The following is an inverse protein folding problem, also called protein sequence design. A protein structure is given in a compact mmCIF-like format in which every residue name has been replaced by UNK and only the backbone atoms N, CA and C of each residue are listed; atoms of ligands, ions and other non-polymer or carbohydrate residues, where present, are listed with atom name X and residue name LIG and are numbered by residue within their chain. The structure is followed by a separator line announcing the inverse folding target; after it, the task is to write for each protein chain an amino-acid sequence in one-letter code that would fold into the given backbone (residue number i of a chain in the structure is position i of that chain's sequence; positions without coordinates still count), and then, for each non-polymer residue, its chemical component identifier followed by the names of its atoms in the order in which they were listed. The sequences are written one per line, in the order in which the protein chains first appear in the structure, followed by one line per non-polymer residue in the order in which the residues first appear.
data_IF_031349069483
#
_entry.id   IF_031349069483
#
_cell.length_a   1.000
_cell.length_b   1.000
_cell.length_c   1.000
_cell.angle_alpha   90.00
_cell.angle_beta   90.00
_cell.angle_gamma   90.00
#
_symmetry.space_group_name_H-M   'P 1'
#
loop_
_entity.id
_entity.type
_entity.pdbx_description
1 polymer ?
#
# COMPACT_ATOMS: atom_id res chain seq x y z
N UNK A 1 14.74 -1.93 3.27
CA UNK A 1 13.77 -1.93 4.46
C UNK A 1 12.73 -3.03 4.47
N UNK A 2 12.85 -3.34 5.64
CA UNK A 2 11.84 -4.72 5.35
C UNK A 2 10.24 -4.18 5.67
N UNK A 3 9.88 -3.31 5.63
CA UNK A 3 8.36 -2.48 5.45
C UNK A 3 8.37 -2.81 3.54
N UNK A 4 9.63 -2.69 2.33
CA UNK A 4 8.72 -2.96 1.15
C UNK A 4 8.52 -4.27 1.13
N UNK A 5 9.47 -5.47 1.49
CA UNK A 5 9.17 -6.65 0.86
C UNK A 5 7.92 -7.30 1.53
N UNK A 6 7.16 -6.66 2.77
CA UNK A 6 5.65 -6.89 3.45
C UNK A 6 5.01 -6.17 2.55
N UNK A 7 4.85 -4.84 1.69
CA UNK A 7 4.28 -4.58 0.80
C UNK A 7 4.48 -5.39 -0.46
N UNK A 8 5.46 -5.56 -0.82
CA UNK A 8 5.42 -6.37 -2.01
C UNK A 8 4.42 -7.72 -1.60
N UNK A 9 4.50 -8.29 -0.88
CA UNK A 9 4.02 -9.67 -0.27
C UNK A 9 2.57 -9.58 -0.52
N UNK A 10 1.61 -8.33 0.28
CA UNK A 10 0.80 -8.11 0.03
C UNK A 10 0.23 -7.86 -1.17
N UNK A 11 1.05 -6.72 -1.96
CA UNK A 11 0.78 -6.66 -3.15
C UNK A 11 0.63 -8.21 -4.17
N UNK A 12 1.25 -9.20 -3.96
CA UNK A 12 1.45 -10.16 -4.77
C UNK A 12 0.44 -11.08 -4.40
N UNK A 13 0.42 -11.92 -3.51
CA UNK A 13 -0.45 -12.77 -2.89
C UNK A 13 -1.66 -12.45 -2.10
N UNK A 14 -2.19 -11.56 -1.39
CA UNK A 14 -3.19 -10.95 -1.13
C UNK A 14 -4.04 -10.27 -1.94
N UNK A 15 -3.48 -9.03 -2.90
CA UNK A 15 -4.27 -8.31 -4.27
C UNK A 15 -4.01 -9.46 -5.64
N UNK A 16 -3.40 -10.54 -5.68
CA UNK A 16 -2.71 -11.04 -7.19
C UNK A 16 -2.37 -10.48 -7.98
N UNK A 17 -1.40 -9.49 -8.03
CA UNK A 17 -0.44 -8.63 -8.68
C UNK A 17 0.71 -9.32 -9.56
N UNK A 18 0.45 -9.94 -10.09
CA UNK A 18 1.57 -11.16 -11.07
C UNK A 18 2.02 -10.10 -12.24
N UNK A 19 1.76 -9.61 -12.92
CA UNK A 19 1.97 -8.53 -13.82
C UNK A 19 1.67 -7.08 -14.32
N UNK A 20 2.01 -6.08 -14.58
CA UNK A 20 1.78 -5.18 -15.38
C UNK A 20 0.95 -5.06 -16.59
N UNK A 21 -0.52 -4.83 -16.88
CA UNK A 21 -1.10 -5.16 -18.05
C UNK A 21 -0.46 -3.67 -19.22
N UNK A 22 -0.20 -2.96 -18.63
CA UNK A 22 0.43 -1.56 -19.29
C UNK A 22 2.10 -2.24 -20.49
N UNK A 23 2.65 -1.27 -20.74
CA UNK A 23 3.79 -1.75 -21.37
C UNK A 23 5.00 -0.62 -22.08
N UNK A 24 4.10 0.40 -21.78
CA UNK A 24 4.92 1.81 -21.98
C UNK A 24 5.34 2.39 -20.74
N UNK A 25 6.48 2.82 -20.49
CA UNK A 25 6.53 3.48 -18.99
C UNK A 25 6.30 4.37 -18.49
N UNK A 26 5.55 5.05 -19.27
CA UNK A 26 4.32 6.44 -18.42
C UNK A 26 3.38 5.43 -17.67
N UNK A 27 2.84 5.00 -18.86
CA UNK A 27 1.25 3.60 -18.22
C UNK A 27 1.85 2.42 -17.28
N UNK A 28 2.72 2.18 -17.48
CA UNK A 28 3.39 1.22 -15.96
C UNK A 28 3.63 2.08 -14.69
N UNK A 29 4.32 3.07 -15.00
CA UNK A 29 4.04 3.73 -13.79
C UNK A 29 2.38 4.49 -13.26
N UNK A 30 1.68 4.76 -14.26
CA UNK A 30 0.69 5.19 -13.72
C UNK A 30 -0.31 3.88 -12.96
N UNK A 31 0.02 2.75 -13.61
CA UNK A 31 -0.98 1.55 -12.83
C UNK A 31 0.13 1.08 -11.68
N UNK A 32 1.16 1.26 -11.59
CA UNK A 32 1.65 0.96 -10.69
C UNK A 32 1.13 2.22 -9.32
N UNK A 33 1.35 3.27 -9.31
CA UNK A 33 0.88 4.19 -8.85
C UNK A 33 -0.80 4.09 -8.44
N UNK A 34 -1.66 3.52 -9.19
CA UNK A 34 -2.91 3.46 -8.79
C UNK A 34 -2.75 2.21 -7.82
N UNK A 35 -2.14 1.13 -8.28
CA UNK A 35 -1.59 0.19 -7.03
C UNK A 35 -1.02 0.27 -6.20
N UNK A 36 -0.45 1.29 -5.84
CA UNK A 36 -0.13 1.42 -4.37
C UNK A 36 -0.91 2.52 -3.50
N UNK A 37 -1.76 3.32 -4.59
CA UNK A 37 -2.88 4.15 -3.63
C UNK A 37 -4.30 3.08 -3.28
N UNK A 38 -4.86 1.69 -4.19
CA UNK A 38 -5.46 0.58 -3.50
C UNK A 38 -5.09 0.23 -2.83
N UNK A 39 -3.54 -0.16 -2.39
CA UNK A 39 -3.18 -0.84 -1.19
C UNK A 39 -2.89 0.25 -0.07
N UNK A 40 -2.81 1.70 -0.40
CA UNK A 40 -2.61 2.45 1.05
C UNK A 40 -4.62 2.75 1.89
N UNK A 41 -5.06 2.59 0.62
CA UNK A 41 -6.54 2.88 0.27
C UNK A 41 -7.04 1.94 1.50
N UNK A 42 -6.75 0.20 1.16
CA UNK A 42 -7.00 -0.69 1.85
C UNK A 42 -7.04 -0.78 2.99
N UNK A 43 -5.28 0.12 3.86
CA UNK A 43 -4.96 0.08 5.01
C UNK A 43 -5.74 0.89 5.47
N UNK A 44 -5.98 2.37 5.24
CA UNK A 44 -6.74 3.07 5.56
C UNK A 44 -8.11 2.57 5.88
N UNK A 45 -8.66 2.19 5.33
CA UNK A 45 -10.12 1.35 5.34
C UNK A 45 -10.04 0.32 6.29
N UNK A 46 -8.98 -0.32 6.51
CA UNK A 46 -9.16 -1.40 7.78
C UNK A 46 -8.71 -0.45 8.90
N UNK A 47 -7.95 0.22 9.00
CA UNK A 47 -7.56 1.53 9.98
C UNK A 47 -8.71 2.22 10.80
N UNK A 48 -9.46 2.44 9.63
CA UNK A 48 -11.24 3.13 10.22
C UNK A 48 -12.07 2.07 10.73
N UNK A 49 -12.33 1.03 9.83
CA UNK A 49 -13.66 -0.14 10.17
C UNK A 49 -12.40 -0.64 12.05
N UNK A 50 -11.50 -0.59 11.89
CA UNK A 50 -11.01 -1.23 13.32
C UNK A 50 -10.83 0.05 14.87
N UNK A 51 -11.45 0.71 14.15
CA UNK A 51 -11.22 2.48 15.32
C UNK A 51 -10.02 2.71 15.56
N UNK A 52 -9.44 2.58 15.03
CA UNK A 52 -7.83 2.69 14.92
C UNK A 52 -6.78 4.08 14.80
N UNK A 53 -8.07 4.80 13.75
CA UNK A 53 -7.62 6.04 13.46
C UNK A 53 -6.80 6.87 14.67
N UNK A 54 -5.82 7.95 14.69
CA UNK A 54 -5.15 8.24 15.73
C UNK A 54 -4.26 7.94 16.79
N UNK A 55 -4.22 6.56 16.62
CA UNK A 55 -2.95 5.58 17.36
C UNK A 55 -1.96 5.18 16.67
N UNK A 56 -1.06 5.37 17.48
CA UNK A 56 0.55 5.57 16.99
C UNK A 56 1.00 4.36 17.65
N UNK A 57 1.89 3.44 17.09
CA UNK A 57 2.78 2.57 17.64
C UNK A 57 3.56 2.93 18.36
N UNK A 58 4.11 4.37 18.30
CA UNK A 58 5.26 4.80 18.86
C UNK A 58 4.74 6.32 19.08
N UNK A 59 4.70 6.98 20.24
CA UNK A 59 4.07 8.03 20.50
C UNK A 59 5.28 9.06 19.67
N UNK A 60 4.87 10.11 18.78
CA UNK A 60 5.29 11.07 17.72
C UNK A 60 5.91 12.01 18.86
N UNK A 61 7.46 12.18 18.85
CA UNK A 61 8.28 12.73 19.45
C UNK A 61 7.38 14.34 18.71
N UNK A 62 7.11 15.11 19.72
CA UNK A 62 6.96 16.62 19.40
C UNK A 62 8.26 17.32 18.48
N UNK A 63 7.95 17.81 17.67
CA UNK A 63 8.81 18.62 16.94
C UNK A 63 9.32 19.67 17.66
#
# INVERSE_FOLDING_TARGET
SIQVEGAFGVLKEDMGFRRFLMRSQVKVHTEFLLLCMAYNLKKLHNKIQNGRCGSYLHIPKAS
#
